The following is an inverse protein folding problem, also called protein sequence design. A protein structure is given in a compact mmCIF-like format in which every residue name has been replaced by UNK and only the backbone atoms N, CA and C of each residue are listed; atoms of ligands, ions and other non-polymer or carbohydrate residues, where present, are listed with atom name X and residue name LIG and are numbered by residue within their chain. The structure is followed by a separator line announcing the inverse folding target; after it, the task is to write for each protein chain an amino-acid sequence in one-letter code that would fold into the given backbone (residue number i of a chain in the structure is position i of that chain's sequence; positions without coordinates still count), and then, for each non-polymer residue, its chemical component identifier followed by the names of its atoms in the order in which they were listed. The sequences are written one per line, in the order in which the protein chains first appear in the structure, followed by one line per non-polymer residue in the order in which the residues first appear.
data_IF_539918519169
#
_entry.id   IF_539918519169
#
_cell.length_a   1.000
_cell.length_b   1.000
_cell.length_c   1.000
_cell.angle_alpha   90.00
_cell.angle_beta   90.00
_cell.angle_gamma   90.00
#
_symmetry.space_group_name_H-M   'P 1'
#
loop_
_entity.id
_entity.type
_entity.pdbx_description
1 polymer ?
#
# COMPACT_ATOMS: atom_id res chain seq x y z
N UNK A 1 9.80 4.27 20.74
CA UNK A 1 8.79 3.18 19.36
C UNK A 1 10.01 2.97 18.47
N UNK A 2 9.50 1.34 18.11
CA UNK A 2 10.84 0.73 17.18
C UNK A 2 9.94 -0.97 16.82
N UNK A 3 10.38 -0.55 15.23
CA UNK A 3 9.92 -1.76 14.64
C UNK A 3 10.78 -2.98 14.78
N UNK A 4 10.51 -4.32 15.66
CA UNK A 4 10.97 -5.58 15.26
C UNK A 4 11.58 -6.21 14.02
N UNK A 5 12.44 -6.19 13.56
CA UNK A 5 13.08 -6.98 11.93
C UNK A 5 13.24 -8.54 12.70
N UNK A 6 12.58 -8.78 11.42
CA UNK A 6 12.54 -10.25 11.31
C UNK A 6 13.98 -11.06 9.97
N UNK A 7 14.67 -9.54 9.52
CA UNK A 7 15.95 -10.67 9.47
C UNK A 7 16.89 -9.46 9.41
N UNK A 8 18.23 -9.90 8.63
CA UNK A 8 19.53 -8.78 8.92
C UNK A 8 19.51 -7.41 8.17
N UNK A 9 19.54 -6.33 8.30
CA UNK A 9 19.29 -5.02 7.94
C UNK A 9 20.76 -4.12 7.84
N UNK A 10 20.89 -3.87 6.87
CA UNK A 10 21.98 -2.96 6.68
C UNK A 10 21.50 -1.02 6.22
N UNK A 11 21.40 -0.13 7.53
CA UNK A 11 20.72 0.64 7.25
C UNK A 11 22.14 1.93 7.65
N UNK A 12 22.38 2.78 7.06
CA UNK A 12 23.16 3.78 7.11
C UNK A 12 24.69 3.32 7.86
N UNK A 13 25.54 2.58 7.15
CA UNK A 13 26.54 2.05 7.85
C UNK A 13 26.28 0.74 8.95
N UNK A 14 25.19 0.81 9.44
CA UNK A 14 25.18 0.19 10.93
C UNK A 14 24.60 -1.39 10.52
N UNK A 15 24.70 -2.22 11.05
CA UNK A 15 23.95 -3.56 10.82
C UNK A 15 23.11 -3.98 11.75
N UNK A 16 21.71 -3.79 11.89
CA UNK A 16 20.49 -4.66 12.52
C UNK A 16 20.28 -6.27 12.57
N UNK A 17 20.85 -6.58 13.35
CA UNK A 17 20.18 -8.12 12.98
C UNK A 17 18.91 -8.63 13.76
N UNK A 18 18.30 -9.23 12.96
CA UNK A 18 16.93 -10.08 13.08
C UNK A 18 16.75 -9.87 14.67
N UNK A 19 15.76 -9.27 15.18
CA UNK A 19 14.97 -9.45 16.35
C UNK A 19 15.29 -8.49 16.93
N UNK A 20 16.75 -7.48 16.28
CA UNK A 20 16.59 -5.93 16.84
C UNK A 20 15.49 -4.98 16.79
N UNK A 21 15.14 -3.93 17.50
CA UNK A 21 14.41 -3.15 17.30
C UNK A 21 14.92 -1.59 16.67
N UNK A 22 14.29 -1.48 15.42
CA UNK A 22 14.77 -0.21 14.61
C UNK A 22 14.03 0.51 14.66
N UNK A 23 14.45 2.42 15.00
CA UNK A 23 13.65 3.30 14.64
C UNK A 23 12.51 3.15 13.75
N UNK A 24 10.90 3.24 14.09
CA UNK A 24 9.77 3.52 13.18
C UNK A 24 10.46 4.84 12.09
N UNK A 25 10.38 6.09 12.82
CA UNK A 25 10.99 7.14 11.79
C UNK A 25 11.95 6.85 10.45
N UNK A 26 12.57 5.23 10.42
CA UNK A 26 14.22 5.30 10.07
C UNK A 26 13.00 4.44 8.42
N UNK A 27 12.00 3.96 9.09
CA UNK A 27 11.41 3.56 8.02
C UNK A 27 10.25 3.78 7.50
N UNK A 28 8.43 4.38 7.99
CA UNK A 28 8.33 4.56 7.42
C UNK A 28 8.11 6.04 6.63
N UNK A 29 8.26 6.84 7.20
CA UNK A 29 8.30 8.11 6.54
C UNK A 29 9.18 7.97 5.11
N UNK A 30 10.12 7.38 5.02
CA UNK A 30 10.95 7.50 3.68
C UNK A 30 9.97 6.43 3.32
N UNK A 31 9.56 4.92 2.95
CA UNK A 31 8.79 4.28 2.78
C UNK A 31 7.32 4.98 2.04
N UNK A 32 6.81 5.55 3.07
CA UNK A 32 5.59 6.44 2.47
C UNK A 32 5.52 7.30 1.82
N UNK A 33 6.40 8.06 1.81
CA UNK A 33 6.78 8.97 0.87
C UNK A 33 7.21 8.75 -0.53
N UNK A 34 8.16 7.68 -0.40
CA UNK A 34 8.76 7.08 -1.38
C UNK A 34 7.88 6.52 -2.35
N UNK A 35 7.15 5.25 -1.86
CA UNK A 35 5.73 4.59 -2.37
C UNK A 35 4.80 5.63 -3.10
N UNK A 36 4.21 6.87 -2.16
CA UNK A 36 3.37 7.65 -2.45
C UNK A 36 3.72 8.54 -4.13
N UNK A 37 4.94 8.77 -3.91
CA UNK A 37 5.89 9.45 -5.25
C UNK A 37 5.85 8.36 -6.31
N UNK A 38 6.17 7.02 -5.93
CA UNK A 38 6.01 5.99 -6.95
C UNK A 38 4.66 5.47 -7.52
N UNK A 39 3.80 5.60 -6.82
CA UNK A 39 2.63 5.07 -7.09
C UNK A 39 1.90 6.65 -7.62
N UNK A 40 2.24 7.15 -7.33
CA UNK A 40 1.63 8.44 -8.14
C UNK A 40 1.62 8.97 -9.74
N UNK A 41 3.37 8.53 -9.62
CA UNK A 41 3.81 8.22 -11.06
C UNK A 41 3.14 7.64 -12.28
N UNK A 42 2.81 6.04 -11.32
CA UNK A 42 2.56 4.82 -11.93
C UNK A 42 1.09 5.04 -12.18
N UNK A 43 0.12 5.51 -11.34
CA UNK A 43 -0.75 6.50 -11.43
C UNK A 43 -1.17 7.50 -13.03
N UNK A 44 0.16 8.14 -12.92
CA UNK A 44 0.17 9.18 -14.11
C UNK A 44 0.64 8.30 -15.49
N UNK A 45 1.08 7.66 -15.21
CA UNK A 45 1.45 6.68 -16.56
C UNK A 45 0.61 6.00 -16.98
N UNK A 46 0.08 5.50 -16.33
CA UNK A 46 -1.30 4.54 -16.47
C UNK A 46 -2.67 5.43 -17.11
N UNK A 47 -2.65 6.33 -17.19
CA UNK A 47 -3.98 7.38 -17.09
C UNK A 47 -3.65 8.38 -17.76
N UNK A 48 -3.08 9.30 -17.39
CA UNK A 48 -2.20 10.56 -17.68
C UNK A 48 -1.46 11.13 -18.51
N UNK A 49 -0.82 9.69 -19.69
CA UNK A 49 -0.16 9.95 -20.54
C UNK A 49 -0.26 8.79 -21.65
N UNK A 50 0.06 8.53 -22.83
CA UNK A 50 0.38 7.43 -23.72
C UNK A 50 1.64 6.91 -23.66
N UNK A 51 1.74 6.15 -22.49
CA UNK A 51 2.81 5.33 -21.68
C UNK A 51 2.53 4.17 -22.42
N UNK A 52 3.61 3.16 -23.15
CA UNK A 52 3.35 1.68 -23.83
C UNK A 52 3.58 0.51 -22.49
N UNK A 53 2.44 0.29 -22.91
CA UNK A 53 1.84 -1.19 -21.52
C UNK A 53 3.21 -1.80 -20.81
N UNK A 54 3.72 -2.28 -21.97
CA UNK A 54 5.55 -2.61 -21.71
C UNK A 54 6.04 -1.97 -20.79
N UNK A 55 6.16 -0.86 -20.67
CA UNK A 55 6.99 0.11 -20.21
C UNK A 55 6.25 0.58 -18.90
N UNK A 56 5.28 0.12 -18.55
CA UNK A 56 4.37 0.65 -17.22
C UNK A 56 4.42 -0.52 -16.45
N UNK A 57 4.71 -1.49 -17.16
CA UNK A 57 5.20 -3.18 -16.17
C UNK A 57 6.49 -3.04 -15.95
N UNK A 58 7.47 -3.12 -16.80
CA UNK A 58 8.18 -2.83 -16.13
C UNK A 58 9.08 -1.87 -15.40
N UNK A 59 8.73 -0.32 -15.59
CA UNK A 59 8.63 0.42 -14.37
C UNK A 59 7.88 -0.04 -13.21
N UNK A 60 6.76 0.05 -12.94
CA UNK A 60 5.86 -0.23 -11.69
C UNK A 60 6.20 -1.59 -11.35
N UNK A 61 6.21 -2.67 -12.62
CA UNK A 61 6.16 -4.39 -11.82
C UNK A 61 7.82 -4.60 -11.12
N UNK A 62 8.82 -3.61 -12.00
CA UNK A 62 10.29 -3.26 -10.43
C UNK A 62 10.10 -3.10 -9.34
N UNK A 63 9.16 -2.35 -9.41
CA UNK A 63 9.26 -1.35 -8.25
C UNK A 63 8.45 -2.19 -6.72
N UNK A 64 7.22 -2.96 -7.57
CA UNK A 64 6.68 -3.98 -6.75
C UNK A 64 7.39 -4.80 -6.03
N UNK A 65 7.99 -5.26 -7.15
CA UNK A 65 8.77 -6.64 -6.49
C UNK A 65 9.53 -6.08 -5.63
N UNK A 66 10.36 -4.66 -5.87
CA UNK A 66 11.41 -4.30 -5.24
C UNK A 66 10.53 -3.88 -3.33
N UNK A 67 9.51 -3.56 -3.26
CA UNK A 67 8.74 -3.04 -1.62
C UNK A 67 8.10 -4.38 -1.38
N UNK A 68 7.94 -5.39 -1.87
CA UNK A 68 7.57 -7.20 -1.56
C UNK A 68 8.73 -7.85 -1.06
N UNK A 69 10.02 -7.45 -1.86
CA UNK A 69 10.87 -7.93 -1.25
C UNK A 69 11.86 -6.98 0.74
N UNK A 70 11.55 -6.16 0.34
CA UNK A 70 11.41 -5.03 1.85
C UNK A 70 10.54 -5.21 2.40
N UNK A 71 9.29 -5.37 2.00
CA UNK A 71 8.31 -5.81 3.07
C UNK A 71 8.32 -7.25 4.36
N UNK A 72 8.41 -8.25 3.09
CA UNK A 72 8.96 -9.39 3.90
C UNK A 72 10.36 -9.41 5.00
N UNK A 73 10.84 -8.84 4.14
CA UNK A 73 12.70 -8.63 4.94
C UNK A 73 12.65 -7.85 5.99
N UNK A 74 11.60 -6.74 6.20
CA UNK A 74 11.23 -5.86 7.26
C UNK A 74 9.76 -6.38 8.11
N UNK A 75 9.28 -7.11 7.69
CA UNK A 75 7.83 -7.13 8.34
C UNK A 75 7.42 -8.70 8.33
N UNK A 76 8.17 -9.21 7.87
CA UNK A 76 7.64 -11.10 7.83
C UNK A 76 7.00 -11.59 7.04
N UNK A 77 6.49 -12.56 7.67
CA UNK A 77 5.35 -14.07 6.86
C UNK A 77 4.10 -13.20 7.02
N UNK A 78 3.70 -12.42 8.06
CA UNK A 78 2.47 -11.97 8.31
C UNK A 78 1.73 -10.82 7.53
N UNK A 79 3.24 -10.00 6.54
CA UNK A 79 2.84 -9.60 5.53
C UNK A 79 2.47 -9.84 4.64
N UNK A 80 2.89 -11.34 4.12
CA UNK A 80 1.71 -11.72 2.93
C UNK A 80 0.17 -12.00 3.28
N UNK A 81 -0.04 -12.44 4.60
CA UNK A 81 -1.54 -12.58 5.11
C UNK A 81 -2.40 -10.94 5.05
N UNK A 82 -1.83 -9.76 5.37
CA UNK A 82 -2.35 -8.70 5.43
C UNK A 82 -2.24 -7.91 4.19
N UNK A 83 -1.50 -7.98 3.28
CA UNK A 83 -1.21 -8.07 1.69
C UNK A 83 -2.50 -8.85 0.81
N UNK A 84 -2.86 -10.02 1.58
CA UNK A 84 -4.20 -10.26 1.09
C UNK A 84 -5.78 -9.85 1.48
N UNK A 85 -4.92 -9.58 2.61
CA UNK A 85 -6.60 -8.87 3.07
C UNK A 85 -6.67 -7.50 2.43
N UNK A 86 -5.46 -6.45 2.31
CA UNK A 86 -5.97 -5.17 1.55
C UNK A 86 -5.59 -5.13 0.11
N UNK A 87 -5.78 -6.52 -0.82
CA UNK A 87 -5.55 -7.17 -1.98
C UNK A 87 -6.98 -7.04 -1.83
N UNK A 88 -8.01 -7.57 -1.23
CA UNK A 88 -9.62 -8.03 -1.11
C UNK A 88 -9.92 -6.57 -1.40
N UNK A 89 -10.24 -6.01 -0.11
CA UNK A 89 -10.24 -4.50 0.07
C UNK A 89 -9.98 -3.38 -0.71
N UNK A 90 -8.56 -3.89 -1.35
CA UNK A 90 -8.12 -2.97 -2.49
C UNK A 90 -8.99 -2.93 -3.60
N UNK A 91 -9.32 -4.23 -4.33
CA UNK A 91 -10.18 -3.96 -4.91
C UNK A 91 -11.74 -3.53 -5.05
N UNK A 92 -11.89 -2.96 -3.81
CA UNK A 92 -13.08 -2.45 -3.65
C UNK A 92 -12.49 -0.53 -3.63
N UNK A 93 -11.79 -0.40 -2.77
CA UNK A 93 -11.37 0.78 -2.45
C UNK A 93 -10.99 1.35 -3.38
N UNK A 94 -10.35 0.61 -4.67
CA UNK A 94 -9.55 0.81 -6.12
C UNK A 94 -10.81 1.25 -7.12
N UNK A 95 -11.79 0.32 -7.31
CA UNK A 95 -12.66 0.64 -8.10
C UNK A 95 -13.53 2.14 -7.47
N UNK A 96 -13.76 2.00 -6.59
CA UNK A 96 -14.16 3.42 -5.69
C UNK A 96 -13.53 4.91 -6.14
N UNK A 97 -11.81 4.47 -5.86
CA UNK A 97 -10.94 5.77 -5.59
C UNK A 97 -10.71 6.22 -7.09
N UNK A 98 -10.26 5.07 -7.89
CA UNK A 98 -9.18 5.26 -9.29
C UNK A 98 -10.69 5.97 -9.74
N UNK A 99 -11.87 5.40 -9.58
CA UNK A 99 -13.16 5.94 -10.30
C UNK A 99 -13.59 7.51 -10.12
N UNK A 100 -13.48 7.86 -8.70
CA UNK A 100 -13.48 9.28 -8.60
C UNK A 100 -11.74 9.96 -9.06
N UNK A 101 -10.99 9.28 -9.19
CA UNK A 101 -9.77 10.63 -9.20
C UNK A 101 -10.09 10.69 -11.09
N UNK A 102 -10.65 9.34 -11.74
CA UNK A 102 -10.32 9.73 -13.26
C UNK A 102 -11.68 10.58 -13.54
N UNK A 103 -12.96 10.16 -12.66
CA UNK A 103 -13.98 11.61 -13.00
C UNK A 103 -13.44 12.91 -12.97
N UNK A 104 -12.52 13.55 -12.39
CA UNK A 104 -11.66 14.65 -12.15
C UNK A 104 -11.28 15.34 -13.48
N UNK A 105 -10.93 13.90 -14.37
CA UNK A 105 -10.67 14.25 -16.01
C UNK A 105 -11.34 13.65 -17.37
N UNK A 106 -12.86 13.51 -16.77
CA UNK A 106 -13.84 12.99 -17.23
C UNK A 106 -13.94 11.62 -18.32
N UNK A 107 -12.62 10.75 -17.29
CA UNK A 107 -12.75 9.48 -18.12
C UNK A 107 -13.32 8.56 -16.66
N UNK A 108 -13.63 7.07 -17.10
CA UNK A 108 -14.42 6.15 -16.52
C UNK A 108 -12.99 5.25 -16.60
N UNK A 109 -12.91 4.08 -15.24
CA UNK A 109 -12.25 3.28 -15.45
C UNK A 109 -12.73 1.88 -17.08
N UNK A 110 -14.01 2.21 -17.50
CA UNK A 110 -13.77 1.49 -18.48
C UNK A 110 -13.59 1.66 -19.79
N UNK A 111 -12.75 2.98 -20.04
CA UNK A 111 -12.10 3.44 -20.89
C UNK A 111 -10.67 2.94 -21.22
N UNK A 112 -10.06 2.47 -20.04
CA UNK A 112 -8.82 1.61 -20.04
C UNK A 112 -8.75 -0.03 -19.54
N UNK A 113 -7.86 -0.59 -20.62
CA UNK A 113 -7.99 -2.48 -20.56
C UNK A 113 -7.72 -2.55 -18.88
N UNK A 114 -8.43 -3.80 -18.70
CA UNK A 114 -7.85 -4.08 -17.29
C UNK A 114 -6.27 -4.37 -16.73
N UNK A 115 -5.68 -5.11 -18.21
CA UNK A 115 -4.28 -4.69 -17.84
C UNK A 115 -3.67 -3.16 -17.03
N UNK A 116 -4.19 -2.36 -18.05
CA UNK A 116 -3.63 -1.04 -17.50
C UNK A 116 -3.82 -0.14 -15.89
N UNK A 117 -4.67 -0.98 -15.48
CA UNK A 117 -4.79 -0.69 -13.99
C UNK A 117 -4.09 -1.96 -12.94
N UNK A 118 -3.19 -2.42 -13.75
CA UNK A 118 -2.84 -3.53 -12.28
C UNK A 118 -1.97 -2.84 -11.92
N UNK A 119 -0.58 -2.10 -12.44
CA UNK A 119 -0.11 -1.48 -11.70
C UNK A 119 -0.17 -0.45 -10.97
N UNK A 120 -1.21 0.51 -11.08
CA UNK A 120 -1.73 1.38 -10.06
C UNK A 120 -2.46 0.66 -9.05
N UNK A 121 -3.20 -0.76 -9.35
CA UNK A 121 -3.51 -1.22 -8.13
C UNK A 121 -2.99 -2.09 -7.23
N UNK A 122 -2.01 -2.77 -8.11
CA UNK A 122 -1.19 -3.44 -6.48
C UNK A 122 -0.55 -2.14 -5.97
N UNK A 123 -0.20 -0.99 -6.56
CA UNK A 123 0.73 0.10 -5.91
C UNK A 123 -0.26 0.61 -4.00
N UNK A 124 -1.48 0.30 -4.91
CA UNK A 124 -2.60 1.11 -4.01
C UNK A 124 -3.00 0.12 -2.44
N UNK A 125 -2.62 -1.51 -3.06
CA UNK A 125 -2.98 -2.47 -1.93
C UNK A 125 -1.41 -2.72 -1.19
N UNK A 126 -0.28 -2.31 -1.61
CA UNK A 126 1.12 -1.99 -1.22
C UNK A 126 1.41 -0.75 -0.20
N UNK A 127 0.66 0.19 -0.93
CA UNK A 127 0.25 1.66 0.21
C UNK A 127 -0.29 1.17 1.64
N UNK A 128 -1.93 0.27 1.29
CA UNK A 128 -2.31 0.54 1.93
C UNK A 128 -2.32 -0.25 3.52
N UNK A 129 -1.45 -1.54 2.99
CA UNK A 129 -0.70 -2.47 3.67
C UNK A 129 0.21 -1.37 4.68
N UNK A 130 1.29 -0.42 3.92
CA UNK A 130 2.64 0.07 4.58
C UNK A 130 1.61 1.02 5.55
N UNK A 131 0.13 1.83 5.83
CA UNK A 131 -0.25 2.67 6.06
C UNK A 131 -0.85 2.09 7.78
N UNK A 132 -1.37 0.29 7.22
CA UNK A 132 -1.50 -0.33 8.36
C UNK A 132 -0.77 -0.69 9.73
N UNK A 133 0.19 -1.33 8.69
CA UNK A 133 1.57 -1.70 9.39
C UNK A 133 2.02 -0.24 10.29
N UNK A 134 1.74 1.01 9.35
CA UNK A 134 2.15 1.77 10.15
C UNK A 134 1.68 2.25 11.89
N UNK A 135 0.12 1.88 11.39
CA UNK A 135 -0.22 2.69 12.06
C UNK A 135 -0.43 1.11 13.52
N UNK A 136 -0.39 -0.17 13.16
CA UNK A 136 -0.26 -1.31 14.08
C UNK A 136 1.22 -1.35 14.63
N UNK A 137 2.31 -0.36 14.54
CA UNK A 137 3.77 -0.39 15.13
C UNK A 137 3.29 0.77 15.97
N UNK A 138 2.51 1.69 15.47
CA UNK A 138 2.19 3.48 16.56
C UNK A 138 0.97 3.24 17.59
N UNK A 139 0.68 1.85 17.14
CA UNK A 139 -1.18 1.57 18.24
C UNK A 139 -0.13 1.04 19.60
N UNK A 140 1.18 0.61 19.10
CA UNK A 140 1.78 -0.71 19.82
C UNK A 140 1.46 -2.36 19.65
N UNK A 141 0.40 -2.36 18.71
CA UNK A 141 0.15 -3.78 18.15
C UNK A 141 0.62 -4.77 17.80
N UNK A 142 2.21 -4.56 17.60
CA UNK A 142 3.13 -5.54 17.42
C UNK A 142 3.69 -6.07 19.40
N UNK A 143 3.25 -5.34 20.05
CA UNK A 143 3.68 -6.16 21.34
C UNK A 143 2.97 -6.61 22.26
N UNK A 144 1.67 -6.13 21.84
CA UNK A 144 0.12 -6.69 22.63
C UNK A 144 -0.97 -7.23 21.54
N UNK A 145 -1.17 -8.71 21.52
CA UNK A 145 -2.25 -9.20 20.91
C UNK A 145 -3.68 -7.99 21.32
N UNK A 146 -4.26 -7.51 22.28
CA UNK A 146 -5.85 -7.17 22.56
C UNK A 146 -5.40 -6.18 21.71
N UNK A 147 -4.13 -5.17 22.22
CA UNK A 147 -4.31 -3.58 20.77
C UNK A 147 -4.29 -4.08 19.53
N UNK A 148 -3.14 -5.13 18.98
CA UNK A 148 -3.50 -5.60 18.06
C UNK A 148 -4.79 -5.68 17.05
N UNK A 149 -5.31 -6.56 17.76
CA UNK A 149 -6.85 -6.55 17.85
C UNK A 149 -7.68 -5.87 17.19
N UNK A 150 -8.02 -4.92 18.51
CA UNK A 150 -8.77 -3.14 18.50
C UNK A 150 -8.20 -2.73 17.00
N UNK A 151 -6.84 -2.36 16.83
CA UNK A 151 -6.34 -1.77 15.79
C UNK A 151 -6.51 -2.69 14.26
N UNK A 152 -6.42 -3.54 14.29
CA UNK A 152 -6.87 -4.42 12.88
C UNK A 152 -8.70 -4.19 12.67
N UNK A 153 -9.51 -4.21 13.72
CA UNK A 153 -10.84 -4.04 13.55
C UNK A 153 -11.08 -2.34 13.32
N UNK A 154 -10.62 -1.79 14.05
CA UNK A 154 -10.88 -0.28 13.25
C UNK A 154 -10.68 -0.06 12.07
N UNK A 155 -9.47 -0.06 12.03
CA UNK A 155 -8.53 -0.30 10.27
C UNK A 155 -9.81 -0.78 9.56
N UNK A 156 -10.38 -2.20 9.98
CA UNK A 156 -11.40 -2.84 8.40
C UNK A 156 -12.34 -1.73 8.78
N UNK A 157 -12.86 -1.42 9.84
CA UNK A 157 -14.20 -0.85 9.96
C UNK A 157 -14.03 0.47 9.43
N UNK A 158 -13.23 1.27 9.77
CA UNK A 158 -12.90 2.26 8.83
C UNK A 158 -12.96 2.16 7.31
N UNK A 159 -12.03 1.37 6.98
CA UNK A 159 -11.77 1.34 5.09
C UNK A 159 -13.15 0.49 4.97
N UNK A 160 -13.89 -0.09 5.64
CA UNK A 160 -15.38 0.08 4.49
C UNK A 160 -15.97 0.87 4.98
N UNK A 161 -16.57 1.39 5.91
CA UNK A 161 -16.89 2.91 6.35
C UNK A 161 -16.55 3.46 4.55
N UNK A 162 -15.61 4.13 4.39
CA UNK A 162 -14.60 5.19 3.32
C UNK A 162 -15.03 4.76 2.21
N UNK A 163 -14.90 3.11 2.21
CA UNK A 163 -14.69 2.71 0.53
C UNK A 163 -16.21 2.42 0.28
N UNK A 164 -17.20 2.12 1.19
CA UNK A 164 -18.79 2.36 1.22
C UNK A 164 -19.26 3.56 1.12
N UNK A 165 -18.77 4.45 1.56
CA UNK A 165 -18.76 6.44 1.47
C UNK A 165 -18.47 6.42 0.24
N UNK A 166 -17.08 6.53 -0.73
CA UNK A 166 -17.06 6.53 -1.74
C UNK A 166 -17.75 5.98 -3.14
N UNK A 167 -18.26 4.14 -2.95
CA UNK A 167 -18.63 4.08 -3.52
C UNK A 167 -20.42 4.31 -3.86
N UNK A 168 -20.89 4.57 -3.11
CA UNK A 168 -22.52 4.74 -2.63
C UNK A 168 -22.63 6.27 -2.27
N UNK A 169 -22.22 6.76 -1.66
CA UNK A 169 -22.08 8.15 -1.18
C UNK A 169 -21.88 8.99 -1.87
N UNK A 170 -21.00 8.81 -2.94
CA UNK A 170 -20.30 9.73 -3.93
C UNK A 170 -21.76 9.92 -5.48
N UNK A 171 -22.23 10.55 -5.77
CA UNK A 171 -23.15 10.19 -7.13
C UNK A 171 -22.14 10.25 -7.87
N UNK A 172 -22.54 9.35 -8.65
CA UNK A 172 -21.74 8.49 -9.64
C UNK A 172 -21.75 10.06 -10.56
N UNK A 173 -20.67 10.48 -11.06
CA UNK A 173 -20.27 11.65 -12.36
C UNK A 173 -20.13 10.65 -13.26
#
# INVERSE_FOLDING_TARGET
MGIILHRDLTMNGKVYKAGESVPWWLVYPFFIFHMGMFGASGFFMAYGSDVELSFLYMHGGIAIVTYLIFYWAIFGPETVKWLLIDSVLGVFGIVAQLGWILAFFDKTLADYSVARHFIPFTYYVLYTFLLHRAILDFGGGTRDEAKRNTINWYYLGFSIIVYSYLVFGVPAI
#
